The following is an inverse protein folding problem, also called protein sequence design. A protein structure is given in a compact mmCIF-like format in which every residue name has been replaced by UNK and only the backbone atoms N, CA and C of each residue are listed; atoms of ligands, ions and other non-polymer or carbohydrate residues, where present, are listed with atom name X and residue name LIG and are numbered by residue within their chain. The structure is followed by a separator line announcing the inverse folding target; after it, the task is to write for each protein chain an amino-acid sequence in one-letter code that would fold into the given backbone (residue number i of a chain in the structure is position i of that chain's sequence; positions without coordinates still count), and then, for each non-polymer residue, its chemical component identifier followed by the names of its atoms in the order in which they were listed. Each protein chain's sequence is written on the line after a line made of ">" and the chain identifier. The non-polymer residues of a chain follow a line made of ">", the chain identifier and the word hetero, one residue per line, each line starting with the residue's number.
data_IF_151382965084
#
_entry.id   IF_151382965084
#
_cell.length_a   1.000
_cell.length_b   1.000
_cell.length_c   1.000
_cell.angle_alpha   90.00
_cell.angle_beta   90.00
_cell.angle_gamma   90.00
#
_symmetry.space_group_name_H-M   'P 1'
#
loop_
_entity.id
_entity.type
_entity.pdbx_description
1 polymer ?
#
# COMPACT_ATOMS: atom_id res chain seq x y z
N UNK A 1 -11.49 -18.14 12.80
CA UNK A 1 -10.72 -17.29 12.84
C UNK A 1 -10.66 -16.21 11.99
N UNK A 2 -10.32 -14.67 12.66
CA UNK A 2 -10.40 -14.00 11.49
C UNK A 2 -9.32 -13.69 11.10
N UNK A 3 -8.94 -13.34 9.44
CA UNK A 3 -7.45 -12.53 9.20
C UNK A 3 -7.43 -11.16 8.96
N UNK A 4 -7.07 -10.55 9.42
CA UNK A 4 -6.74 -9.18 9.53
C UNK A 4 -6.13 -8.44 8.78
N UNK A 5 -6.47 -7.20 7.88
CA UNK A 5 -5.60 -6.78 6.68
C UNK A 5 -5.67 -5.09 7.49
N UNK A 6 -4.38 -4.40 7.50
CA UNK A 6 -4.47 -3.08 7.56
C UNK A 6 -4.24 -2.38 5.70
N UNK A 7 -4.94 -1.54 5.43
CA UNK A 7 -4.24 -0.61 4.49
C UNK A 7 -3.88 0.82 4.44
N UNK A 8 -2.93 0.69 4.08
CA UNK A 8 -2.19 2.27 4.63
C UNK A 8 -2.34 3.24 3.33
N UNK A 9 -2.21 4.71 2.91
CA UNK A 9 -1.34 4.83 1.99
C UNK A 9 -1.18 6.94 2.30
N UNK A 10 -0.46 7.50 1.67
CA UNK A 10 0.12 8.45 1.80
C UNK A 10 0.66 9.36 3.18
N UNK A 11 1.38 8.37 4.11
CA UNK A 11 1.61 7.95 4.95
C UNK A 11 2.89 10.08 4.40
N UNK A 12 3.66 9.84 3.72
CA UNK A 12 4.49 11.36 3.75
C UNK A 12 5.44 11.30 4.55
N UNK A 13 6.10 10.88 4.70
CA UNK A 13 7.44 11.41 5.83
C UNK A 13 8.56 10.76 5.56
N UNK A 14 9.43 11.56 5.64
CA UNK A 14 10.99 10.79 5.50
C UNK A 14 11.42 10.12 6.72
N UNK A 15 11.19 10.11 7.72
CA UNK A 15 11.46 9.11 8.82
C UNK A 15 9.87 8.83 10.15
N UNK A 16 10.25 7.86 9.96
CA UNK A 16 8.89 7.11 10.53
C UNK A 16 8.45 8.34 12.07
N UNK A 17 7.57 9.08 12.16
CA UNK A 17 7.00 9.44 13.38
C UNK A 17 6.91 8.93 14.39
N UNK A 18 6.58 9.77 15.66
CA UNK A 18 6.34 8.60 16.72
C UNK A 18 4.76 8.40 16.83
N UNK A 19 3.86 9.11 15.69
CA UNK A 19 2.23 8.48 15.57
C UNK A 19 2.61 7.41 15.28
N UNK A 20 3.62 7.20 13.93
CA UNK A 20 3.42 6.21 12.64
C UNK A 20 3.86 4.73 14.15
N UNK A 21 4.91 5.26 14.88
CA UNK A 21 5.43 4.31 15.76
C UNK A 21 4.42 3.57 16.67
N UNK A 22 3.54 4.54 17.24
CA UNK A 22 2.44 4.14 18.35
C UNK A 22 1.21 3.33 17.15
N UNK A 23 1.20 4.06 16.33
CA UNK A 23 0.44 2.57 15.55
C UNK A 23 0.87 1.41 15.34
N UNK A 24 2.34 1.40 14.73
CA UNK A 24 2.40 0.49 14.60
C UNK A 24 1.96 -0.46 15.68
N UNK A 25 2.83 -0.70 17.03
CA UNK A 25 2.90 -1.02 18.15
C UNK A 25 0.97 -1.35 18.21
N UNK A 26 0.16 -0.72 18.51
CA UNK A 26 -0.83 -0.81 18.52
C UNK A 26 -1.99 -1.54 17.81
N UNK A 27 -1.87 -1.21 16.71
CA UNK A 27 -2.58 -1.75 15.41
C UNK A 27 -1.71 -2.88 14.17
N UNK A 28 -0.56 -2.07 13.85
CA UNK A 28 -0.21 -2.77 12.61
C UNK A 28 0.27 -4.24 12.91
N UNK A 29 1.38 -4.38 14.28
CA UNK A 29 1.85 -5.59 14.51
C UNK A 29 0.87 -6.77 14.87
N UNK A 30 -0.45 -6.50 14.95
CA UNK A 30 -0.99 -7.43 15.00
C UNK A 30 -2.32 -7.70 13.80
N UNK A 31 -1.80 -6.94 12.79
CA UNK A 31 -2.47 -7.55 11.82
C UNK A 31 -1.54 -8.35 11.25
N UNK A 32 -2.60 -9.25 10.81
CA UNK A 32 -1.60 -10.18 9.71
C UNK A 32 -1.50 -10.41 8.29
N UNK A 33 -1.86 -9.13 7.60
CA UNK A 33 -0.82 -8.18 6.31
C UNK A 33 -1.41 -6.25 6.91
N UNK A 34 -0.03 -6.06 6.48
CA UNK A 34 -0.06 -4.35 6.23
C UNK A 34 0.29 -4.05 4.70
N UNK A 35 -0.99 -3.68 4.21
CA UNK A 35 -0.64 -3.07 2.50
C UNK A 35 -0.86 -1.52 2.44
N UNK A 36 0.41 -1.11 1.66
CA UNK A 36 0.60 0.32 1.18
C UNK A 36 0.44 0.87 -0.28
N UNK A 37 -0.32 1.65 -0.39
CA UNK A 37 -1.10 1.84 -1.80
C UNK A 37 0.05 2.95 -2.52
N UNK A 38 0.89 3.28 -1.39
CA UNK A 38 1.92 4.47 -2.42
C UNK A 38 2.07 5.52 -1.59
N UNK A 39 2.99 6.36 -1.81
CA UNK A 39 3.72 7.87 -1.49
C UNK A 39 3.76 7.69 0.17
N UNK A 40 4.66 6.62 0.27
CA UNK A 40 5.74 6.99 1.87
C UNK A 40 6.52 7.91 1.81
N UNK A 41 7.22 8.14 0.66
CA UNK A 41 8.12 8.78 0.07
C UNK A 41 9.70 9.06 0.78
N UNK A 42 9.33 8.51 2.25
CA UNK A 42 11.23 7.84 2.41
C UNK A 42 11.37 6.39 2.71
N UNK A 43 12.53 5.98 2.27
CA UNK A 43 13.13 4.56 2.55
C UNK A 43 13.30 4.20 4.71
N UNK A 44 13.56 4.98 5.10
CA UNK A 44 13.46 4.95 6.74
C UNK A 44 11.37 4.14 7.05
N UNK A 45 10.95 4.96 6.36
CA UNK A 45 9.15 4.61 6.53
C UNK A 45 9.24 3.11 5.53
N UNK A 46 8.95 2.95 4.65
CA UNK A 46 9.43 1.82 3.93
C UNK A 46 9.92 0.57 4.66
N UNK A 47 11.80 0.80 5.03
CA UNK A 47 12.14 -0.17 5.97
C UNK A 47 11.55 -0.22 7.10
N UNK A 48 10.97 0.48 8.17
CA UNK A 48 10.41 0.44 9.26
C UNK A 48 9.14 -0.47 9.24
N UNK A 49 8.20 -0.12 8.34
CA UNK A 49 7.09 -1.16 7.76
C UNK A 49 7.12 -1.80 7.09
N UNK A 50 8.29 -2.21 6.28
CA UNK A 50 8.73 -3.89 6.11
C UNK A 50 9.22 -4.79 6.67
N UNK A 51 9.55 -4.23 8.39
CA UNK A 51 10.05 -4.74 9.17
C UNK A 51 9.15 -5.54 10.19
N UNK A 52 7.65 -5.55 9.31
CA UNK A 52 6.55 -6.34 9.81
C UNK A 52 6.54 -7.94 9.53
N UNK A 53 7.30 -7.82 8.66
CA UNK A 53 7.13 -9.83 7.53
C UNK A 53 6.15 -9.97 7.04
N UNK A 54 5.12 -9.55 6.78
CA UNK A 54 3.80 -9.67 6.01
C UNK A 54 3.13 -8.31 5.80
N UNK A 55 4.06 -7.20 5.03
CA UNK A 55 4.30 -6.21 4.47
C UNK A 55 3.81 -6.03 2.65
N UNK A 56 3.25 -5.72 2.41
CA UNK A 56 3.40 -5.07 0.94
C UNK A 56 3.16 -3.50 0.33
N UNK A 57 3.56 -3.74 -0.22
CA UNK A 57 3.45 -1.89 -1.11
C UNK A 57 3.57 -1.53 -2.60
N UNK A 58 2.95 -0.63 -3.16
CA UNK A 58 3.07 0.10 -4.39
C UNK A 58 3.77 1.51 -4.38
N UNK A 59 4.39 1.51 -5.38
CA UNK A 59 4.94 3.10 -5.53
C UNK A 59 4.05 3.81 -5.77
N UNK A 60 4.03 5.54 -5.13
CA UNK A 60 3.09 6.24 -5.37
C UNK A 60 3.84 7.48 -6.33
N UNK A 61 3.16 8.42 -6.83
CA UNK A 61 3.87 9.58 -7.57
C UNK A 61 5.12 9.97 -7.19
N UNK A 62 5.44 10.64 -5.53
CA UNK A 62 5.88 10.78 -4.88
C UNK A 62 7.40 9.81 -4.03
N UNK A 63 6.86 8.48 -4.64
CA UNK A 63 8.12 7.70 -4.38
C UNK A 63 8.93 8.06 -5.05
N UNK A 64 10.41 8.19 -4.75
CA UNK A 64 11.45 8.35 -5.54
C UNK A 64 12.46 7.83 -4.60
N UNK A 65 13.85 7.31 -5.44
CA UNK A 65 15.07 7.30 -5.19
C UNK A 65 15.25 5.22 -5.24
N UNK A 66 16.34 4.87 -4.79
CA UNK A 66 16.72 3.63 -5.42
C UNK A 66 15.46 2.43 -4.88
N UNK A 67 15.22 2.57 -3.42
CA UNK A 67 14.30 1.86 -2.46
C UNK A 67 13.00 1.75 -3.33
N UNK A 68 12.40 3.07 -4.18
CA UNK A 68 11.01 3.19 -4.49
C UNK A 68 11.01 2.67 -5.86
N UNK A 69 11.94 2.39 -6.66
CA UNK A 69 12.62 1.60 -8.39
C UNK A 69 12.33 0.41 -7.90
N UNK A 70 12.61 -0.05 -6.54
CA UNK A 70 12.39 -1.64 -6.37
C UNK A 70 10.89 -2.07 -6.18
N UNK A 71 9.87 -1.32 -6.12
CA UNK A 71 8.33 -1.34 -5.62
C UNK A 71 7.83 -1.30 -6.96
N UNK A 72 6.78 -1.90 -7.27
CA UNK A 72 5.74 -2.15 -8.28
C UNK A 72 5.12 -0.84 -8.46
N UNK A 73 4.19 -0.21 -9.44
CA UNK A 73 3.88 0.55 -9.39
C UNK A 73 1.92 0.17 -9.29
N UNK A 74 1.94 -1.13 -9.73
CA UNK A 74 0.69 -2.03 -9.19
C UNK A 74 1.05 -3.10 -8.53
N UNK A 75 0.26 -4.08 -7.80
CA UNK A 75 0.18 -5.13 -7.62
C UNK A 75 -0.96 -5.94 -7.53
N UNK A 76 -0.86 -7.08 -7.60
CA UNK A 76 -2.42 -8.14 -7.20
C UNK A 76 -1.78 -9.47 -6.16
N UNK A 77 -2.10 -9.53 -5.59
CA UNK A 77 -2.06 -10.07 -4.04
C UNK A 77 -2.98 -11.09 -3.80
N UNK A 78 -2.89 -12.47 -3.49
CA UNK A 78 -4.13 -13.20 -3.05
C UNK A 78 -4.03 -13.39 -1.28
N UNK A 79 -4.66 -13.54 -0.97
CA UNK A 79 -4.73 -13.34 0.26
C UNK A 79 -5.75 -13.99 1.18
N UNK A 80 -5.99 -15.04 1.41
CA UNK A 80 -7.00 -15.93 2.03
C UNK A 80 -8.38 -16.35 1.06
N UNK A 81 -7.54 -16.53 -0.29
CA UNK A 81 -8.18 -17.17 -1.93
C UNK A 81 -8.68 -15.62 -2.28
N UNK A 82 -9.11 -14.47 -1.47
CA UNK A 82 -9.20 -13.20 -1.95
C UNK A 82 -7.99 -12.59 -2.93
N UNK A 83 -8.17 -11.85 -4.15
CA UNK A 83 -7.21 -11.51 -4.76
C UNK A 83 -7.70 -10.07 -4.99
N UNK A 84 -6.74 -9.35 -4.08
CA UNK A 84 -6.50 -7.84 -4.02
C UNK A 84 -5.66 -7.19 -5.02
N UNK A 85 -6.07 -6.23 -5.33
CA UNK A 85 -5.40 -5.26 -6.58
C UNK A 85 -4.95 -3.91 -5.82
N UNK A 86 -3.43 -3.56 -5.39
CA UNK A 86 -2.93 -2.24 -5.08
C UNK A 86 -2.61 -1.49 -6.18
N UNK A 87 -3.05 -0.20 -6.18
CA UNK A 87 -2.06 0.52 -6.98
C UNK A 87 -2.45 2.54 -5.81
N UNK A 88 -1.27 3.18 -6.39
CA UNK A 88 -1.47 4.81 -5.85
C UNK A 88 -2.52 5.22 -6.45
N UNK A 89 -2.63 5.40 -7.62
CA UNK A 89 -3.84 5.86 -8.62
C UNK A 89 -3.41 6.95 -9.05
N UNK A 90 -2.58 7.50 -9.09
CA UNK A 90 -1.80 8.49 -9.80
C UNK A 90 -1.74 8.18 -11.52
N UNK A 91 -2.05 9.14 -12.68
CA UNK A 91 -1.77 9.31 -13.90
C UNK A 91 -2.72 8.74 -14.96
N UNK A 92 -4.02 8.36 -14.21
CA UNK A 92 -4.89 7.42 -14.73
C UNK A 92 -5.83 8.12 -16.12
N UNK A 93 -5.92 9.17 -16.17
CA UNK A 93 -6.23 10.39 -17.31
C UNK A 93 -7.84 10.78 -16.53
N UNK A 94 -8.71 10.95 -17.60
CA UNK A 94 -10.25 11.67 -16.93
C UNK A 94 -11.21 10.69 -16.73
N UNK A 95 -12.18 11.40 -15.66
CA UNK A 95 -13.09 9.85 -15.47
C UNK A 95 -13.00 10.20 -13.37
N UNK A 96 -13.78 9.50 -12.94
CA UNK A 96 -13.84 9.51 -11.68
C UNK A 96 -12.66 8.37 -11.11
N UNK A 97 -11.82 8.79 -10.04
CA UNK A 97 -10.89 7.74 -10.06
C UNK A 97 -10.88 6.18 -9.24
N UNK A 98 -12.27 6.16 -9.00
CA UNK A 98 -12.24 4.74 -8.15
C UNK A 98 -12.76 4.31 -9.83
N UNK A 99 -13.54 4.83 -10.95
CA UNK A 99 -13.74 4.15 -12.21
C UNK A 99 -12.31 3.74 -12.69
N UNK A 100 -11.48 4.30 -12.92
CA UNK A 100 -10.19 4.57 -13.51
C UNK A 100 -9.69 3.25 -13.02
N UNK A 101 -8.88 3.05 -11.64
CA UNK A 101 -8.38 2.42 -10.91
C UNK A 101 -9.12 0.75 -11.08
N UNK A 102 -10.18 0.85 -11.12
CA UNK A 102 -11.25 -0.61 -11.53
C UNK A 102 -10.58 -1.54 -12.73
N UNK A 103 -10.63 -0.12 -13.67
CA UNK A 103 -10.21 -0.72 -15.21
C UNK A 103 -9.05 -1.16 -14.98
N UNK A 104 -7.84 -1.05 -14.45
CA UNK A 104 -6.62 -1.02 -14.44
C UNK A 104 -6.49 -2.43 -14.12
N UNK A 105 -7.34 -3.27 -12.90
CA UNK A 105 -6.99 -4.35 -12.93
C UNK A 105 -7.86 -5.63 -13.77
N UNK A 106 -7.49 -6.63 -13.76
CA UNK A 106 -8.52 -7.54 -14.52
C UNK A 106 -9.84 -7.98 -13.78
N UNK A 107 -10.74 -8.31 -14.41
CA UNK A 107 -12.45 -8.31 -13.71
C UNK A 107 -12.70 -9.92 -12.51
N UNK A 108 -11.62 -10.80 -12.90
CA UNK A 108 -11.33 -11.55 -11.56
C UNK A 108 -10.92 -10.83 -10.20
N UNK A 109 -10.18 -9.75 -10.02
CA UNK A 109 -10.19 -9.07 -8.60
C UNK A 109 -11.26 -8.86 -7.92
N UNK A 110 -11.26 -9.24 -6.54
CA UNK A 110 -12.35 -8.97 -5.97
C UNK A 110 -12.27 -7.72 -5.02
N UNK A 111 -11.04 -7.66 -4.73
CA UNK A 111 -10.90 -5.73 -4.14
C UNK A 111 -9.94 -5.37 -4.85
N UNK A 112 -10.26 -3.71 -4.73
CA UNK A 112 -9.01 -2.84 -5.03
C UNK A 112 -8.71 -1.98 -3.77
N UNK A 113 -7.30 -1.85 -3.33
CA UNK A 113 -7.21 -0.84 -2.22
C UNK A 113 -6.08 -0.01 -2.95
N UNK A 114 -6.21 1.73 -3.08
CA UNK A 114 -5.77 2.70 -3.65
C UNK A 114 -5.73 3.85 -3.24
N UNK A 115 -4.85 4.94 -3.03
CA UNK A 115 -4.40 6.38 -2.39
C UNK A 115 -4.68 7.37 -3.34
N UNK A 116 -3.81 8.43 -3.09
CA UNK A 116 -3.85 9.83 -4.14
C UNK A 116 -4.69 10.36 -3.19
#
# INVERSE_FOLDING_TARGET
>A
MCFRIAVLSDTHMSTPSSVLYKVFEEQLRHMDAVLHCGDMTGEQVWSFLNSHGSFMAVAGNMDMGGWASALPGQATVTIQGLKIGLLHGHGLGFGTLSTKVREVFEPDVDLICFGH
#
